data_IF_675806640549
#
_entry.id   IF_675806640549
#
_cell.length_a   1.000
_cell.length_b   1.000
_cell.length_c   1.000
_cell.angle_alpha   90.00
_cell.angle_beta   90.00
_cell.angle_gamma   90.00
#
_symmetry.space_group_name_H-M   'P 1'
#
loop_
_entity.id
_entity.type
_entity.pdbx_description
1 polymer ?
#
# COMPACT_ATOMS: atom_id res chain seq x y z
N UNK A 1 -13.35 18.77 -1.58
CA UNK A 1 -14.31 19.20 -2.92
C UNK A 1 -15.38 18.00 -3.45
N UNK A 2 -16.72 18.61 -4.24
CA UNK A 2 -17.58 17.94 -5.06
C UNK A 2 -18.54 16.81 -4.14
N UNK A 3 -18.87 16.92 -3.22
CA UNK A 3 -19.38 16.47 -2.08
C UNK A 3 -20.77 17.61 -1.98
N UNK A 4 -21.61 17.34 -1.96
CA UNK A 4 -22.83 17.96 -1.42
C UNK A 4 -23.54 17.63 0.02
N UNK A 5 -23.75 18.87 0.71
CA UNK A 5 -24.30 18.68 1.58
C UNK A 5 -26.05 18.49 1.54
N UNK A 6 -26.44 17.37 2.51
CA UNK A 6 -28.05 17.06 2.28
C UNK A 6 -28.79 17.76 3.70
N UNK A 7 -28.38 17.65 4.48
CA UNK A 7 -28.51 18.03 6.09
C UNK A 7 -27.63 18.35 6.46
N UNK A 8 -27.83 19.66 7.71
CA UNK A 8 -26.97 20.38 8.60
C UNK A 8 -26.27 21.56 8.04
N UNK A 9 -25.64 22.37 9.39
CA UNK A 9 -25.06 23.42 8.47
C UNK A 9 -23.14 22.77 8.90
N UNK A 10 -22.62 23.50 7.93
CA UNK A 10 -21.36 22.82 8.09
C UNK A 10 -20.39 24.14 7.98
N UNK A 11 -19.33 24.42 9.03
CA UNK A 11 -18.21 25.52 8.44
C UNK A 11 -16.92 24.52 7.82
N UNK A 12 -16.40 25.59 7.03
CA UNK A 12 -15.69 24.72 6.05
C UNK A 12 -14.39 25.69 5.70
N UNK A 13 -13.35 25.20 5.91
CA UNK A 13 -11.70 26.07 5.55
C UNK A 13 -11.36 25.35 4.57
N UNK A 14 -11.21 26.65 3.52
CA UNK A 14 -10.80 26.23 2.19
C UNK A 14 -9.14 26.61 2.37
N UNK A 15 -8.06 25.02 2.28
CA UNK A 15 -7.04 24.66 2.09
C UNK A 15 -6.32 25.18 1.03
N UNK A 16 -7.27 25.13 -0.03
CA UNK A 16 -6.61 24.86 -1.57
C UNK A 16 -7.67 25.34 -2.43
N UNK A 17 -6.81 26.34 -3.27
CA UNK A 17 -8.00 27.11 -4.54
C UNK A 17 -7.36 26.94 -5.98
N UNK A 18 -8.22 27.24 -6.34
CA UNK A 18 -7.86 27.23 -8.41
C UNK A 18 -7.45 25.65 -8.58
N UNK A 19 -6.13 25.55 -9.45
CA UNK A 19 -5.72 24.66 -10.37
C UNK A 19 -4.55 23.50 -8.97
N UNK A 20 -4.25 23.73 -7.59
CA UNK A 20 -4.51 23.18 -6.28
C UNK A 20 -5.32 21.99 -5.81
N UNK A 21 -6.83 22.72 -5.76
CA UNK A 21 -7.48 22.05 -5.92
C UNK A 21 -7.65 20.38 -5.61
N UNK A 22 -7.99 19.31 -5.30
CA UNK A 22 -7.94 17.94 -5.52
C UNK A 22 -8.83 17.39 -6.57
N UNK A 23 -9.79 18.39 -6.94
CA UNK A 23 -10.78 17.93 -8.52
C UNK A 23 -9.62 18.68 -9.32
N UNK A 24 -9.13 19.85 -9.32
CA UNK A 24 -8.42 20.17 -10.42
C UNK A 24 -7.31 18.93 -10.82
N UNK A 25 -6.65 18.18 -9.58
CA UNK A 25 -5.88 17.78 -9.93
C UNK A 25 -6.26 16.37 -10.75
N UNK A 26 -7.29 15.74 -10.07
CA UNK A 26 -7.64 14.69 -10.74
C UNK A 26 -8.14 15.03 -12.53
N UNK A 27 -9.18 16.32 -12.48
CA UNK A 27 -9.04 16.41 -14.07
C UNK A 27 -7.54 16.66 -15.00
N UNK A 28 -6.79 17.24 -14.64
CA UNK A 28 -5.13 17.11 -15.00
C UNK A 28 -4.80 15.76 -14.92
N UNK A 29 -4.81 15.02 -14.22
CA UNK A 29 -4.46 13.09 -14.73
C UNK A 29 -5.30 12.41 -15.54
N UNK A 30 -6.21 12.65 -15.61
CA UNK A 30 -7.36 12.44 -16.66
C UNK A 30 -6.51 13.30 -18.57
N UNK A 31 -6.37 14.43 -18.15
CA UNK A 31 -6.03 15.01 -19.51
C UNK A 31 -4.57 14.18 -19.66
N UNK A 32 -3.40 14.16 -18.68
CA UNK A 32 -2.29 13.53 -18.92
C UNK A 32 -2.42 12.18 -19.91
N UNK A 33 -3.22 11.57 -18.96
CA UNK A 33 -3.41 9.88 -19.41
C UNK A 33 -3.94 9.87 -20.82
N UNK A 34 -5.18 10.93 -21.27
CA UNK A 34 -5.46 10.91 -22.35
C UNK A 34 -4.16 11.33 -23.71
N UNK A 35 -3.89 12.30 -23.36
CA UNK A 35 -2.72 12.87 -23.80
C UNK A 35 -1.54 12.43 -24.64
N UNK A 36 -1.07 11.26 -23.28
CA UNK A 36 0.25 10.32 -23.61
C UNK A 36 -0.23 9.22 -24.74
N UNK A 37 0.17 9.11 -25.88
CA UNK A 37 -0.03 8.35 -26.86
C UNK A 37 0.02 6.97 -25.99
N UNK A 38 -0.77 5.94 -26.24
CA UNK A 38 -0.37 4.52 -26.02
C UNK A 38 0.48 3.76 -26.95
N UNK A 39 1.34 2.20 -26.66
CA UNK A 39 2.63 1.72 -27.42
C UNK A 39 1.40 1.56 -28.97
N UNK A 40 0.60 0.99 -28.55
CA UNK A 40 -0.07 0.48 -30.02
C UNK A 40 -0.32 1.67 -30.62
N UNK A 41 -0.86 3.01 -29.96
CA UNK A 41 -1.23 3.87 -31.25
C UNK A 41 0.22 4.24 -31.89
N UNK A 42 1.13 4.35 -31.13
CA UNK A 42 2.57 4.40 -31.56
C UNK A 42 2.78 3.66 -32.68
N UNK A 43 2.27 2.35 -32.67
CA UNK A 43 2.70 1.12 -33.56
C UNK A 43 1.89 1.34 -34.55
N UNK A 44 0.54 1.80 -34.49
CA UNK A 44 -0.36 2.35 -36.03
C UNK A 44 0.39 3.37 -36.27
N UNK A 45 0.77 4.65 -35.68
CA UNK A 45 1.21 5.86 -36.57
C UNK A 45 2.54 4.95 -37.61
N UNK A 46 3.54 4.14 -36.72
CA UNK A 46 4.36 3.48 -37.80
C UNK A 46 3.73 2.73 -39.23
N UNK A 47 3.06 2.07 -38.63
CA UNK A 47 1.93 1.32 -40.09
C UNK A 47 1.97 2.17 -41.00
N UNK A 48 1.08 3.54 -40.52
CA UNK A 48 0.39 4.31 -41.59
C UNK A 48 1.24 5.16 -42.31
N UNK A 49 2.22 5.62 -41.54
CA UNK A 49 3.76 6.11 -41.82
C UNK A 49 4.67 5.72 -42.85
N UNK A 50 4.14 4.22 -42.89
CA UNK A 50 5.12 3.26 -44.70
C UNK A 50 3.52 3.36 -44.89
N UNK A 51 2.53 2.88 -44.95
CA UNK A 51 1.12 2.66 -45.54
C UNK A 51 0.70 3.39 -46.29
N UNK A 52 0.42 4.96 -46.02
CA UNK A 52 -0.10 5.96 -47.01
C UNK A 52 1.04 6.06 -47.86
N UNK A 53 2.40 6.56 -47.73
CA UNK A 53 3.02 6.93 -49.12
C UNK A 53 3.11 5.75 -49.95
N UNK A 54 2.75 4.33 -49.80
CA UNK A 54 2.91 3.24 -50.71
C UNK A 54 1.75 2.94 -51.46
N UNK A 55 0.58 3.54 -50.50
CA UNK A 55 -0.60 3.64 -51.17
C UNK A 55 -0.75 4.76 -52.05
N UNK A 56 -0.33 5.75 -51.65
CA UNK A 56 -0.14 7.29 -53.12
C UNK A 56 0.68 6.50 -53.52
N UNK A 57 1.88 6.04 -54.02
CA UNK A 57 2.07 5.36 -55.03
C UNK A 57 1.59 4.80 -55.56
N UNK A 58 0.82 3.49 -55.27
CA UNK A 58 -0.21 2.98 -56.00
C UNK A 58 -1.27 3.43 -56.70
N UNK A 59 -1.52 4.47 -56.37
CA UNK A 59 -2.73 5.94 -57.00
C UNK A 59 -2.38 6.29 -57.96
N UNK A 60 -0.78 6.73 -57.59
CA UNK A 60 -0.12 7.63 -59.11
C UNK A 60 0.20 6.51 -59.82
N UNK A 61 0.68 5.43 -59.58
CA UNK A 61 0.94 4.43 -61.34
C UNK A 61 -0.85 4.03 -61.54
N UNK A 62 -1.28 3.70 -60.42
CA UNK A 62 -2.92 3.32 -61.31
C UNK A 62 -3.62 4.82 -62.30
N UNK A 63 -3.45 5.51 -61.64
CA UNK A 63 -3.71 7.06 -62.63
C UNK A 63 -2.86 7.60 -63.70
N UNK A 64 -1.39 6.85 -63.67
CA UNK A 64 -1.08 7.12 -64.94
C UNK A 64 -1.20 6.05 -65.83
N UNK A 65 -1.65 4.76 -65.44
CA UNK A 65 -1.80 3.90 -66.53
C UNK A 65 -3.26 4.09 -66.94
N UNK A 66 -4.33 4.02 -66.10
CA UNK A 66 -5.47 5.01 -67.14
C UNK A 66 -5.05 5.81 -67.88
N UNK A 67 -4.42 6.72 -67.70
CA UNK A 67 -4.50 7.92 -68.38
C UNK A 67 -3.63 7.70 -69.73
N UNK A 68 -2.30 7.28 -69.87
CA UNK A 68 -1.18 7.10 -70.97
C UNK A 68 -1.94 6.05 -71.66
N UNK A 69 -2.42 4.70 -71.00
CA UNK A 69 -2.79 3.44 -71.89
C UNK A 69 -4.00 2.89 -71.83
N UNK A 70 -5.06 3.28 -71.47
CA UNK A 70 -6.35 3.64 -70.96
C UNK A 70 -7.31 4.66 -72.00
N UNK A 71 -6.53 5.79 -72.33
CA UNK A 71 -6.93 7.38 -73.07
C UNK A 71 -8.51 7.53 -72.49
N UNK A 72 -8.31 7.21 -71.01
CA UNK A 72 -9.57 7.83 -70.12
C UNK A 72 -9.47 9.44 -69.80
N UNK A 73 -10.70 10.46 -69.85
CA UNK A 73 -10.31 11.56 -70.03
C UNK A 73 -9.91 11.89 -67.91
N UNK A 74 -9.78 12.89 -67.68
CA UNK A 74 -8.91 13.75 -66.86
C UNK A 74 -9.82 13.84 -65.30
N UNK A 75 -11.28 13.56 -65.62
CA UNK A 75 -11.98 13.16 -64.56
C UNK A 75 -12.33 12.10 -64.39
N UNK A 76 -12.08 10.79 -64.98
CA UNK A 76 -12.14 9.68 -64.62
C UNK A 76 -11.25 9.25 -63.85
N UNK A 77 -9.46 9.61 -64.50
CA UNK A 77 -8.09 9.22 -63.69
C UNK A 77 -8.51 10.17 -62.39
N UNK A 78 -8.66 11.10 -62.34
CA UNK A 78 -8.98 11.63 -60.55
C UNK A 78 -10.34 10.88 -59.76
N UNK A 79 -10.92 10.76 -60.23
CA UNK A 79 -11.91 9.70 -59.72
C UNK A 79 -11.33 8.71 -59.08
N UNK A 80 -10.13 7.60 -59.99
CA UNK A 80 -9.73 6.39 -59.88
C UNK A 80 -8.38 6.61 -58.88
N UNK A 81 -8.01 8.02 -58.79
CA UNK A 81 -6.79 8.73 -58.15
C UNK A 81 -7.46 8.59 -56.61
N UNK A 82 -8.65 9.64 -56.34
CA UNK A 82 -8.93 9.69 -55.02
C UNK A 82 -9.77 8.37 -54.56
N UNK A 83 -10.58 7.64 -55.08
CA UNK A 83 -11.14 6.40 -54.64
C UNK A 83 -9.82 5.72 -53.99
N UNK A 84 -9.06 5.01 -54.36
CA UNK A 84 -7.48 4.46 -53.74
C UNK A 84 -7.40 4.87 -52.89
N UNK A 85 -7.15 6.41 -52.67
CA UNK A 85 -6.93 7.50 -51.50
C UNK A 85 -7.88 6.98 -50.12
N UNK A 86 -9.10 7.38 -50.45
CA UNK A 86 -9.98 7.18 -49.97
C UNK A 86 -10.50 5.47 -48.98
N UNK A 87 -10.51 5.12 -50.16
CA UNK A 87 -10.51 3.51 -49.52
C UNK A 87 -9.59 3.16 -48.57
N UNK A 88 -8.33 3.42 -48.98
CA UNK A 88 -6.78 3.16 -48.27
C UNK A 88 -6.49 3.70 -46.77
N UNK A 89 -7.21 4.67 -46.54
CA UNK A 89 -7.36 5.34 -45.00
C UNK A 89 -7.75 4.58 -43.94
N UNK A 90 -6.58 4.68 -43.69
CA UNK A 90 -5.80 3.64 -42.01
C UNK A 90 -7.31 4.58 -41.02
N UNK A 91 -8.02 5.38 -41.13
CA UNK A 91 -8.68 6.85 -40.59
C UNK A 91 -9.59 6.05 -39.22
N UNK A 92 -10.02 4.85 -39.22
CA UNK A 92 -10.37 3.80 -38.28
C UNK A 92 -9.65 3.54 -37.32
N UNK A 93 -8.36 3.15 -37.83
CA UNK A 93 -6.99 2.51 -36.91
C UNK A 93 -6.78 4.08 -35.87
N UNK A 94 -6.77 5.45 -36.16
CA UNK A 94 -6.30 6.14 -35.63
C UNK A 94 -7.09 6.80 -34.99
N UNK A 95 -8.37 6.25 -34.46
CA UNK A 95 -8.87 7.18 -33.75
C UNK A 95 -9.89 5.41 -32.69
N UNK A 96 -9.66 4.57 -32.96
CA UNK A 96 -9.89 3.40 -32.26
C UNK A 96 -9.59 3.33 -31.29
N UNK A 97 -8.02 3.30 -31.13
CA UNK A 97 -7.04 3.68 -29.42
C UNK A 97 -7.23 4.43 -28.62
N UNK A 98 -7.61 6.62 -29.36
CA UNK A 98 -7.63 7.32 -27.98
C UNK A 98 -9.32 7.30 -27.64
N UNK A 99 -10.50 6.99 -28.44
CA UNK A 99 -11.52 6.40 -28.08
C UNK A 99 -11.45 5.58 -26.85
N UNK A 100 -11.11 4.13 -27.18
CA UNK A 100 -11.03 3.17 -26.11
C UNK A 100 -10.04 3.53 -24.95
N UNK A 101 -9.13 4.17 -24.70
CA UNK A 101 -8.07 4.58 -23.72
C UNK A 101 -9.18 5.95 -23.19
N UNK A 102 -9.90 6.71 -23.66
CA UNK A 102 -11.12 8.13 -23.29
C UNK A 102 -12.09 7.12 -22.39
N UNK A 103 -12.64 6.28 -22.72
CA UNK A 103 -14.04 5.38 -22.54
C UNK A 103 -13.44 4.65 -20.93
N UNK A 104 -12.02 3.99 -21.05
CA UNK A 104 -11.87 3.15 -20.53
C UNK A 104 -11.37 4.10 -18.88
N UNK A 105 -10.48 5.17 -19.45
CA UNK A 105 -10.25 6.45 -18.24
C UNK A 105 -11.30 6.85 -17.33
N UNK A 106 -12.49 7.29 -18.36
CA UNK A 106 -13.79 7.26 -17.79
C UNK A 106 -14.68 6.43 -17.30
N UNK A 107 -14.46 5.39 -17.69
CA UNK A 107 -15.57 4.39 -16.47
C UNK A 107 -14.35 3.98 -15.38
N UNK A 108 -13.03 4.17 -15.53
CA UNK A 108 -12.31 4.11 -14.12
C UNK A 108 -12.09 5.26 -13.25
N UNK A 109 -12.40 6.41 -13.60
CA UNK A 109 -12.44 7.65 -12.45
C UNK A 109 -14.21 7.40 -12.12
N UNK A 110 -14.85 6.92 -12.83
CA UNK A 110 -16.53 6.99 -12.39
C UNK A 110 -16.71 5.63 -11.19
N UNK A 111 -15.39 5.10 -11.09
CA UNK A 111 -15.24 4.08 -9.58
C UNK A 111 -14.07 4.10 -9.19
N UNK A 112 -13.64 5.37 -9.00
CA UNK A 112 -12.44 6.11 -8.03
C UNK A 112 -11.20 5.66 -8.24
N UNK A 113 -10.74 5.06 -9.57
CA UNK A 113 -9.89 4.54 -10.54
C UNK A 113 -8.85 5.30 -11.50
N UNK A 114 -7.89 6.42 -11.06
CA UNK A 114 -7.54 7.09 -11.67
C UNK A 114 -6.20 6.54 -12.64
N UNK A 115 -6.06 6.49 -13.70
CA UNK A 115 -5.23 6.06 -14.51
C UNK A 115 -4.06 7.32 -15.34
N UNK A 116 -2.75 6.76 -14.84
CA UNK A 116 -2.09 7.86 -14.87
C UNK A 116 -1.84 8.13 -16.75
N UNK A 117 -1.93 6.89 -17.27
CA UNK A 117 -1.35 6.71 -18.49
C UNK A 117 -2.01 6.05 -19.59
N UNK A 118 -2.29 6.12 -20.97
CA UNK A 118 -2.80 4.97 -22.14
C UNK A 118 -2.11 3.71 -21.90
N UNK A 119 -0.69 3.87 -21.90
CA UNK A 119 0.61 2.95 -21.63
C UNK A 119 -0.03 2.43 -19.93
N UNK A 120 -0.20 2.38 -19.11
CA UNK A 120 -0.38 1.28 -18.13
C UNK A 120 -1.52 0.55 -18.45
N UNK A 121 -2.86 1.26 -18.87
CA UNK A 121 -3.98 0.79 -19.13
C UNK A 121 -4.22 -0.81 -20.44
N UNK A 122 -2.76 -0.21 -21.22
CA UNK A 122 -2.45 -1.57 -21.83
C UNK A 122 -1.53 -2.43 -21.31
N UNK A 123 -0.73 -2.17 -20.42
CA UNK A 123 -0.25 -3.19 -19.90
C UNK A 123 -0.60 -3.84 -19.05
N UNK A 124 -1.77 -3.19 -18.13
CA UNK A 124 -2.51 -3.88 -17.24
C UNK A 124 -3.28 -5.01 -17.44
N UNK A 125 -3.81 -5.57 -18.92
CA UNK A 125 -4.02 -6.76 -19.31
C UNK A 125 -2.93 -7.74 -19.75
N UNK A 126 -1.74 -7.60 -19.71
CA UNK A 126 -0.63 -8.30 -20.00
C UNK A 126 0.08 -9.04 -18.38
N UNK A 127 -0.37 -8.57 -17.28
CA UNK A 127 0.42 -8.96 -15.69
C UNK A 127 -0.19 -10.32 -15.47
N UNK A 128 1.09 -10.65 -15.38
CA UNK A 128 0.99 -12.00 -14.92
C UNK A 128 1.01 -12.63 -13.02
N UNK A 129 1.89 -11.34 -13.05
CA UNK A 129 1.87 -11.59 -11.25
C UNK A 129 1.82 -9.88 -10.93
N UNK A 130 0.90 -10.19 -9.28
CA UNK A 130 0.61 -8.92 -8.63
C UNK A 130 1.09 -8.69 -7.49
N UNK A 131 1.75 -7.81 -7.05
CA UNK A 131 2.36 -8.31 -5.80
C UNK A 131 1.51 -7.04 -4.72
N UNK A 132 0.72 -7.40 -3.62
CA UNK A 132 0.29 -6.82 -2.74
C UNK A 132 1.30 -6.24 -1.63
N UNK A 133 1.18 -5.25 -1.04
CA UNK A 133 1.98 -5.06 0.06
C UNK A 133 1.20 -5.30 1.05
N UNK A 134 1.19 -5.71 2.17
CA UNK A 134 0.38 -5.81 3.87
C UNK A 134 -0.18 -4.71 4.15
N UNK A 135 0.44 -3.78 4.46
CA UNK A 135 0.07 -2.55 5.55
C UNK A 135 -1.09 -1.87 4.55
N UNK A 136 -2.26 -1.58 5.36
CA UNK A 136 -2.95 -0.59 3.84
C UNK A 136 -3.48 -1.05 3.18
N UNK A 137 -2.62 -2.15 2.51
CA UNK A 137 -2.87 -2.34 1.21
C UNK A 137 -3.88 -3.85 1.28
N UNK A 138 -3.60 -5.15 1.84
CA UNK A 138 -4.49 -6.49 2.21
C UNK A 138 -4.95 -6.08 3.55
N UNK A 139 -4.30 -5.21 4.52
CA UNK A 139 -4.89 -4.81 5.77
C UNK A 139 -5.64 -3.36 5.72
N UNK A 140 -6.13 -3.29 6.54
CA UNK A 140 -6.81 -1.60 6.66
C UNK A 140 -5.81 -0.58 7.24
N UNK A 141 -3.87 -1.10 7.71
CA UNK A 141 -3.08 -0.09 8.27
C UNK A 141 -3.47 0.36 9.49
N UNK A 142 -4.50 -0.29 10.23
CA UNK A 142 -5.23 0.82 11.53
C UNK A 142 -4.42 -0.34 12.89
N UNK A 143 -3.42 -0.59 12.74
CA UNK A 143 -2.87 -1.49 13.83
C UNK A 143 -3.51 -1.32 15.21
N UNK A 144 -4.17 -2.42 16.35
CA UNK A 144 -4.67 -2.51 17.79
C UNK A 144 -4.17 -3.32 18.46
N UNK A 145 -3.82 -3.22 19.79
CA UNK A 145 -3.61 -3.52 20.54
C UNK A 145 -4.33 -4.85 20.64
N UNK A 146 -4.04 -6.45 20.75
CA UNK A 146 -4.95 -7.25 21.01
C UNK A 146 -4.93 -7.91 22.07
N UNK A 147 -3.36 -8.28 22.17
CA UNK A 147 -3.49 -8.39 23.94
C UNK A 147 -2.21 -8.22 24.72
N UNK A 148 -2.34 -8.09 26.00
CA UNK A 148 -1.06 -7.87 27.07
C UNK A 148 -0.71 -8.81 28.07
N UNK A 149 0.58 -9.27 27.79
CA UNK A 149 0.80 -10.54 28.35
C UNK A 149 2.03 -10.33 29.51
N UNK A 150 1.91 -10.11 30.89
CA UNK A 150 2.81 -10.20 32.12
C UNK A 150 3.40 -11.32 32.10
N UNK A 151 4.75 -11.04 32.35
CA UNK A 151 5.74 -11.84 32.21
C UNK A 151 6.03 -11.83 33.85
N UNK A 152 6.66 -10.28 34.28
CA UNK A 152 7.38 -10.41 35.48
C UNK A 152 6.24 -8.84 36.08
N UNK A 153 5.43 -9.18 37.05
CA UNK A 153 4.28 -8.44 37.55
C UNK A 153 4.98 -7.30 38.66
N UNK A 154 6.06 -7.79 39.25
CA UNK A 154 7.27 -7.47 40.21
C UNK A 154 7.66 -6.06 39.61
N UNK A 155 7.77 -6.60 38.29
CA UNK A 155 8.79 -5.00 37.78
C UNK A 155 7.91 -4.23 37.41
N UNK A 156 6.47 -4.31 36.87
CA UNK A 156 5.85 -3.78 36.59
C UNK A 156 5.16 -2.90 38.07
N UNK A 157 5.27 -3.42 38.81
CA UNK A 157 4.28 -2.95 40.09
C UNK A 157 5.78 -1.74 40.98
N UNK A 158 7.16 -2.22 40.66
CA UNK A 158 7.83 -0.99 40.85
C UNK A 158 8.20 -0.03 40.24
N UNK A 159 7.95 0.08 39.35
CA UNK A 159 7.58 1.20 38.36
C UNK A 159 6.63 2.22 37.94
N UNK A 160 5.50 1.47 38.80
CA UNK A 160 3.88 2.00 38.67
C UNK A 160 3.43 2.23 39.69
N UNK A 161 3.78 3.24 40.42
CA UNK A 161 3.03 2.95 41.91
C UNK A 161 1.51 3.50 41.87
N UNK A 162 0.69 3.32 43.31
CA UNK A 162 -0.45 3.98 43.09
C UNK A 162 -0.54 5.08 43.66
N UNK A 163 -1.08 5.95 43.28
CA UNK A 163 -0.70 7.31 43.36
C UNK A 163 -0.36 8.49 42.86
N UNK A 164 0.17 7.87 41.44
CA UNK A 164 1.07 9.13 40.58
C UNK A 164 0.39 9.77 39.63
N UNK A 165 -0.65 10.00 39.95
CA UNK A 165 -2.23 10.64 39.22
C UNK A 165 -2.51 10.15 38.06
N UNK A 166 -3.03 8.75 38.05
CA UNK A 166 -3.36 8.33 36.66
C UNK A 166 -4.79 7.18 36.92
N UNK A 167 -5.03 7.00 38.15
CA UNK A 167 -5.88 6.40 38.75
C UNK A 167 -6.36 7.19 40.21
N UNK A 168 -7.77 7.41 40.30
CA UNK A 168 -8.00 8.02 41.93
C UNK A 168 -7.57 6.72 42.92
N UNK A 169 -7.01 7.73 44.00
CA UNK A 169 -7.22 6.59 45.49
C UNK A 169 -7.81 5.28 45.95
N UNK A 170 -7.65 4.36 45.52
CA UNK A 170 -8.30 3.38 45.90
C UNK A 170 -7.57 2.68 47.33
N UNK A 171 -8.26 3.40 48.95
CA UNK A 171 -8.01 2.91 49.64
C UNK A 171 -7.90 1.01 50.26
N UNK A 172 -7.68 0.26 49.49
CA UNK A 172 -7.46 -1.28 49.51
C UNK A 172 -6.06 -1.26 49.23
N UNK A 173 -5.56 -2.41 50.52
CA UNK A 173 -4.13 -2.96 50.07
C UNK A 173 -4.42 -3.78 48.69
N UNK A 174 -2.99 -4.01 47.90
CA UNK A 174 -2.92 -4.53 46.90
C UNK A 174 -3.11 -5.54 46.76
N UNK A 175 -3.49 -6.70 46.48
CA UNK A 175 -3.36 -7.57 45.60
C UNK A 175 -4.26 -7.50 44.35
N UNK A 176 -2.92 -6.86 43.57
CA UNK A 176 -3.51 -6.25 42.08
C UNK A 176 -3.27 -7.48 41.24
N UNK A 177 -4.86 -7.03 40.78
CA UNK A 177 -5.54 -7.99 39.71
C UNK A 177 -4.40 -8.19 38.65
N UNK A 178 -5.12 -9.53 38.01
CA UNK A 178 -3.81 -9.70 36.22
C UNK A 178 -4.17 -8.51 35.72
N UNK A 179 -5.41 -8.43 35.60
CA UNK A 179 -5.85 -7.00 34.75
C UNK A 179 -5.22 -5.80 34.91
N UNK A 180 -4.93 -5.78 36.35
CA UNK A 180 -4.27 -4.22 36.62
C UNK A 180 -3.23 -4.00 36.23
N UNK A 181 -2.45 -5.33 36.04
CA UNK A 181 -0.82 -5.29 36.10
C UNK A 181 -1.12 -5.28 34.47
N UNK A 182 -1.80 -6.01 33.58
CA UNK A 182 -1.95 -5.90 32.10
C UNK A 182 -1.90 -4.34 31.66
N UNK A 183 -3.17 -3.88 32.14
CA UNK A 183 -3.28 -1.93 31.95
C UNK A 183 -1.67 -0.81 32.47
N UNK A 184 -1.28 -1.19 33.60
CA UNK A 184 -0.06 -1.14 34.00
C UNK A 184 1.08 -1.12 32.83
N UNK A 185 1.50 -2.62 32.58
CA UNK A 185 2.57 -3.15 31.52
C UNK A 185 1.97 -2.21 30.13
N UNK A 186 0.42 -1.99 29.69
CA UNK A 186 0.04 -1.01 28.37
C UNK A 186 0.54 0.51 28.60
N UNK A 187 0.56 1.19 29.77
CA UNK A 187 0.41 2.32 30.18
C UNK A 187 2.23 2.52 30.16
N UNK A 188 2.97 2.15 30.56
CA UNK A 188 4.49 1.71 30.46
C UNK A 188 4.61 1.85 29.27
N UNK A 189 3.81 1.05 27.45
CA UNK A 189 4.71 0.78 26.70
C UNK A 189 4.22 1.73 26.15
N UNK A 190 2.79 2.60 26.14
CA UNK A 190 2.46 3.88 25.89
C UNK A 190 2.93 5.19 25.93
N UNK A 191 3.61 5.44 27.30
CA UNK A 191 4.29 6.38 27.74
C UNK A 191 5.08 6.57 27.11
N UNK A 192 6.02 5.03 26.50
CA UNK A 192 7.05 5.66 26.05
C UNK A 192 7.19 5.15 24.82
N UNK A 193 6.30 5.16 23.76
CA UNK A 193 5.80 4.80 22.32
C UNK A 193 5.14 6.30 21.98
N UNK A 194 4.89 7.69 22.75
CA UNK A 194 4.57 8.73 22.38
C UNK A 194 5.26 9.93 21.55
N UNK A 195 6.47 9.26 21.41
CA UNK A 195 7.61 10.51 20.25
C UNK A 195 7.89 8.89 19.00
N UNK A 196 7.28 7.42 19.25
CA UNK A 196 7.42 7.29 17.46
C UNK A 196 6.72 7.18 16.96
N UNK A 197 7.09 7.15 15.50
CA UNK A 197 6.41 7.94 14.40
C UNK A 197 5.85 6.12 13.74
N UNK A 198 6.20 5.31 14.37
CA UNK A 198 6.05 3.69 13.94
C UNK A 198 4.64 3.43 14.05
N UNK A 199 3.95 2.68 13.44
CA UNK A 199 2.27 2.45 13.22
C UNK A 199 2.39 1.31 14.32
N UNK A 200 2.84 0.25 14.70
CA UNK A 200 2.64 -0.20 15.96
C UNK A 200 3.08 0.42 17.01
N UNK A 201 3.53 1.48 17.76
CA UNK A 201 3.87 2.55 18.27
C UNK A 201 2.58 2.95 18.57
N UNK A 202 1.95 3.73 17.79
CA UNK A 202 1.00 4.87 17.41
C UNK A 202 -0.37 4.06 17.92
N UNK A 203 -0.08 2.53 17.52
CA UNK A 203 -1.42 1.50 18.13
C UNK A 203 -1.52 1.50 19.37
N UNK A 204 -0.18 0.76 20.41
CA UNK A 204 0.05 1.37 21.65
C UNK A 204 -0.49 2.46 22.61
N UNK A 205 0.18 3.54 21.86
CA UNK A 205 -0.24 5.03 22.33
C UNK A 205 -2.02 5.08 22.43
N UNK A 206 -2.39 4.84 21.34
CA UNK A 206 -4.45 4.82 20.77
C UNK A 206 -4.87 3.86 21.68
N UNK A 207 -4.55 2.47 21.85
CA UNK A 207 -5.21 1.59 22.74
C UNK A 207 -5.10 1.99 24.62
N UNK A 208 -3.94 2.84 25.10
CA UNK A 208 -3.72 3.42 26.39
C UNK A 208 -5.03 4.79 26.13
N UNK A 209 -4.87 5.25 25.55
CA UNK A 209 -5.58 7.05 25.31
C UNK A 209 -7.34 6.35 25.48
N UNK A 210 -7.50 5.17 24.77
CA UNK A 210 -9.21 4.63 24.72
C UNK A 210 -9.48 4.48 25.84
N UNK A 211 -8.42 3.61 26.50
CA UNK A 211 -8.36 3.53 28.40
C UNK A 211 -8.44 4.95 29.06
N UNK A 212 -8.18 5.92 28.53
CA UNK A 212 -8.11 7.32 29.39
C UNK A 212 -6.97 7.31 30.31
N UNK A 213 -5.86 6.64 30.10
CA UNK A 213 -4.36 6.31 30.97
C UNK A 213 -3.94 7.78 30.65
N UNK A 214 -3.74 8.63 31.59
CA UNK A 214 -2.58 9.86 31.84
C UNK A 214 -1.22 9.37 31.86
N UNK A 215 -0.54 9.73 30.17
CA UNK A 215 0.54 9.32 29.61
C UNK A 215 1.58 10.53 29.72
N UNK A 216 2.38 10.40 30.90
CA UNK A 216 4.01 10.80 30.87
C UNK A 216 4.79 10.65 29.70
N UNK A 217 5.19 12.07 29.43
CA UNK A 217 6.50 11.78 28.38
C UNK A 217 7.72 11.19 29.04
N UNK A 218 8.58 10.60 27.89
CA UNK A 218 9.48 9.90 28.47
C UNK A 218 10.49 11.63 28.32
N UNK A 219 11.65 11.18 29.12
CA UNK A 219 12.76 12.42 29.29
C UNK A 219 13.61 12.10 28.38
N UNK A 220 13.91 10.76 27.34
CA UNK A 220 14.87 10.56 26.77
C UNK A 220 14.10 9.28 25.39
N UNK A 221 14.42 9.70 24.42
CA UNK A 221 13.98 8.60 23.48
C UNK A 221 15.08 8.53 22.27
N UNK A 222 15.20 7.35 22.17
CA UNK A 222 16.36 6.71 20.78
C UNK A 222 15.49 5.45 20.21
N UNK A 223 15.48 5.59 18.75
CA UNK A 223 14.93 4.59 18.05
C UNK A 223 15.86 3.96 17.13
N UNK A 224 15.46 2.24 17.36
CA UNK A 224 16.71 1.72 16.79
C UNK A 224 16.26 0.67 15.47
N UNK A 225 16.56 1.45 14.26
CA UNK A 225 16.17 0.79 13.32
C UNK A 225 15.41 -0.42 12.77
N UNK A 226 14.34 -0.42 12.83
CA UNK A 226 13.88 -2.38 12.33
C UNK A 226 13.84 -3.18 13.89
N UNK A 227 13.79 -2.46 14.99
CA UNK A 227 14.34 -3.06 16.24
C UNK A 227 13.52 -2.75 17.07
N UNK A 228 13.11 -1.07 17.69
CA UNK A 228 12.31 -0.61 18.32
C UNK A 228 12.61 0.94 19.19
N UNK A 229 12.52 0.93 20.44
CA UNK A 229 13.03 2.21 20.47
C UNK A 229 13.35 1.89 22.09
N UNK A 230 14.30 2.75 22.71
CA UNK A 230 15.05 2.66 23.83
C UNK A 230 14.38 4.07 24.53
N UNK A 231 13.62 4.03 26.01
CA UNK A 231 13.82 5.46 26.33
C UNK A 231 14.08 5.41 27.68
N UNK A 232 13.99 6.84 28.77
CA UNK A 232 14.14 6.94 29.86
C UNK A 232 12.35 7.61 30.33
N UNK A 233 12.17 6.85 31.28
CA UNK A 233 10.61 7.20 32.04
C UNK A 233 10.88 7.07 33.08
N UNK A 234 10.82 8.33 34.05
CA UNK A 234 10.06 8.19 35.09
C UNK A 234 11.66 7.39 35.91
N UNK A 235 12.57 7.94 35.19
CA UNK A 235 14.01 7.70 35.75
C UNK A 235 14.20 6.04 35.48
N UNK A 236 13.34 5.37 34.69
CA UNK A 236 13.61 3.51 34.53
C UNK A 236 14.09 3.75 32.81
N UNK A 237 15.06 2.79 32.83
CA UNK A 237 15.25 2.15 31.69
C UNK A 237 14.19 2.10 30.89
N UNK A 238 13.51 1.97 29.88
CA UNK A 238 12.26 1.81 29.31
C UNK A 238 13.10 1.40 27.99
N UNK A 239 12.72 -0.13 27.45
CA UNK A 239 12.95 -0.68 25.82
C UNK A 239 11.43 -1.56 25.30
N UNK A 240 10.91 -0.60 24.01
CA UNK A 240 9.96 -1.29 23.56
C UNK A 240 10.14 -2.05 22.07
N UNK A 241 9.81 -3.07 21.67
CA UNK A 241 10.69 -3.11 20.49
C UNK A 241 10.56 -4.92 20.14
N UNK A 242 10.67 -5.58 19.20
CA UNK A 242 10.94 -7.00 18.64
C UNK A 242 11.79 -7.88 18.78
N UNK A 243 11.75 -9.20 18.89
CA UNK A 243 13.35 -10.03 19.39
C UNK A 243 14.45 -9.73 18.85
N UNK A 244 15.02 -9.32 17.32
CA UNK A 244 15.66 -8.18 17.50
C UNK A 244 16.34 -7.30 18.45
N UNK A 245 15.28 -6.65 19.29
CA UNK A 245 15.92 -5.43 20.44
C UNK A 245 16.44 -6.43 21.46
N UNK A 246 15.63 -7.40 22.08
CA UNK A 246 16.10 -8.14 22.93
C UNK A 246 17.54 -8.49 22.91
N UNK A 247 18.02 -9.09 21.55
CA UNK A 247 19.81 -9.80 21.50
C UNK A 247 19.85 -8.57 21.58
N UNK A 248 19.91 -7.28 20.80
CA UNK A 248 20.97 -6.11 20.61
C UNK A 248 21.64 -5.81 22.62
N UNK A 249 20.33 -5.81 22.90
CA UNK A 249 19.93 -5.62 25.03
C UNK A 249 20.43 -6.43 25.64
N UNK A 250 20.78 -7.92 24.94
CA UNK A 250 21.13 -9.32 25.91
C UNK A 250 20.28 -9.47 27.02
N UNK A 251 18.98 -9.24 26.53
CA UNK A 251 17.89 -9.76 27.51
C UNK A 251 17.45 -10.90 27.34
N UNK A 252 17.39 -11.90 28.37
CA UNK A 252 17.35 -13.20 28.38
C UNK A 252 15.80 -13.44 28.01
N UNK A 253 15.50 -14.27 27.34
CA UNK A 253 13.91 -14.93 27.16
C UNK A 253 13.59 -16.37 27.74
N UNK A 254 13.25 -16.81 28.40
CA UNK A 254 12.68 -17.75 29.10
C UNK A 254 11.88 -18.40 27.49
N UNK A 255 12.28 -20.23 27.87
CA UNK A 255 11.77 -20.50 26.89
C UNK A 255 9.74 -20.61 26.50
N UNK A 256 8.90 -20.48 27.47
CA UNK A 256 7.64 -20.27 27.71
C UNK A 256 7.13 -18.82 27.28
N UNK A 257 8.32 -17.89 27.52
CA UNK A 257 7.93 -16.49 26.77
C UNK A 257 7.88 -16.73 25.17
N UNK A 258 8.90 -17.36 24.73
CA UNK A 258 9.10 -17.64 23.56
C UNK A 258 8.23 -18.04 22.96
N UNK A 259 7.37 -19.31 23.61
CA UNK A 259 6.39 -20.34 23.08
C UNK A 259 5.49 -18.91 22.88
N UNK A 260 5.02 -18.73 24.39
CA UNK A 260 3.78 -17.53 24.08
C UNK A 260 3.84 -16.53 22.84
N UNK A 261 4.94 -16.27 22.82
CA UNK A 261 5.75 -15.00 21.45
C UNK A 261 5.42 -15.93 19.92
N UNK A 262 5.77 -16.74 19.98
CA UNK A 262 5.70 -17.73 19.00
C UNK A 262 4.12 -17.88 18.75
N UNK A 263 3.36 -18.08 19.42
CA UNK A 263 1.61 -18.96 19.62
C UNK A 263 1.02 -17.55 18.72
N UNK A 264 1.61 -16.07 19.71
CA UNK A 264 1.07 -15.04 18.78
C UNK A 264 1.56 -14.63 17.64
N UNK A 265 2.31 -15.02 17.52
CA UNK A 265 2.90 -14.81 15.66
C UNK A 265 1.81 -15.69 15.05
N UNK A 266 2.27 -17.08 15.67
CA UNK A 266 0.92 -17.72 14.59
C UNK A 266 -0.20 -17.54 14.59
N UNK A 267 -1.28 -16.39 14.97
CA UNK A 267 -2.06 -16.06 15.07
C UNK A 267 -2.42 -14.71 13.88
N UNK A 268 -1.11 -13.67 13.58
CA UNK A 268 -1.16 -12.78 12.91
C UNK A 268 -1.16 -11.99 13.70
N UNK A 269 -0.17 -11.79 14.92
CA UNK A 269 -0.21 -11.24 15.91
C UNK A 269 1.03 -10.94 15.90
N UNK A 270 1.92 -9.24 16.43
CA UNK A 270 2.85 -8.96 16.64
C UNK A 270 3.60 -8.46 18.04
N UNK A 271 3.92 -9.53 18.39
CA UNK A 271 4.25 -9.74 20.00
C UNK A 271 5.27 -8.10 20.24
N UNK A 272 5.44 -7.82 20.82
CA UNK A 272 6.42 -6.41 21.00
C UNK A 272 6.59 -6.60 22.40
N UNK A 273 7.87 -6.91 22.92
CA UNK A 273 8.23 -6.84 23.72
C UNK A 273 8.45 -5.92 24.91
N UNK A 274 8.29 -5.77 26.29
CA UNK A 274 8.27 -4.17 26.82
C UNK A 274 9.47 -4.75 28.09
N UNK A 275 10.59 -3.98 28.03
CA UNK A 275 11.77 -4.18 28.87
C UNK A 275 12.14 -2.90 29.80
N UNK A 276 12.31 -3.37 31.08
CA UNK A 276 12.34 -2.51 32.20
C UNK A 276 14.08 -2.54 32.81
N UNK A 277 14.80 -1.79 32.90
CA UNK A 277 15.92 -1.43 33.52
C UNK A 277 16.57 -3.36 33.17
N UNK A 278 16.67 -3.65 31.88
CA UNK A 278 17.57 -5.23 31.45
C UNK A 278 16.79 -6.13 32.07
N UNK A 279 15.29 -6.31 32.44
CA UNK A 279 14.34 -7.12 32.61
C UNK A 279 12.80 -7.15 31.80
N UNK A 280 12.25 -8.47 31.16
CA UNK A 280 11.53 -8.37 30.42
C UNK A 280 10.64 -8.40 31.23
N UNK A 281 9.57 -7.44 31.06
CA UNK A 281 8.54 -7.35 31.62
C UNK A 281 7.04 -7.99 31.62
N UNK A 282 7.03 -7.66 30.09
CA UNK A 282 5.69 -8.50 29.36
C UNK A 282 5.94 -8.53 27.82
N UNK A 283 5.16 -8.76 27.53
CA UNK A 283 4.92 -8.25 25.69
C UNK A 283 3.32 -7.80 25.38
N UNK A 284 2.93 -6.99 24.60
CA UNK A 284 1.92 -6.15 23.96
C UNK A 284 1.84 -6.90 22.79
N UNK A 285 0.68 -7.53 22.53
CA UNK A 285 0.70 -8.06 20.59
C UNK A 285 -0.30 -6.86 20.07
N UNK A 286 0.05 -6.78 18.83
CA UNK A 286 -0.67 -5.49 18.02
C UNK A 286 -0.79 -6.62 16.70
N UNK A 287 -1.78 -6.33 15.83
CA UNK A 287 -2.63 -7.39 14.89
C UNK A 287 -3.03 -5.87 14.05
N UNK A 288 -2.87 -5.86 12.95
CA UNK A 288 -3.52 -4.83 11.63
C UNK A 288 -4.26 -6.07 11.14
N UNK A 289 -5.79 -5.75 10.60
CA UNK A 289 -6.93 -6.20 10.39
C UNK A 289 -6.87 -6.36 8.88
N UNK A 290 -7.48 -7.59 8.46
CA UNK A 290 -7.52 -8.00 6.59
C UNK A 290 -8.82 -6.96 6.50
N UNK A 291 -8.74 -6.01 5.50
CA UNK A 291 -9.66 -5.78 4.78
C UNK A 291 -11.18 -6.52 4.30
N UNK A 292 -11.94 -6.47 4.89
CA UNK A 292 -13.66 -7.33 4.71
C UNK A 292 -13.42 -7.88 3.22
N UNK A 293 -12.85 -6.63 1.85
CA UNK A 293 -13.03 -6.96 0.15
C UNK A 293 -11.31 -7.42 -0.08
N UNK A 294 -10.82 -8.00 0.97
CA UNK A 294 -9.13 -8.07 0.24
C UNK A 294 -9.25 -9.61 -0.06
N UNK A 295 -9.98 -10.63 0.65
CA UNK A 295 -10.27 -12.05 0.23
C UNK A 295 -11.28 -12.18 -1.02
N UNK A 296 -11.72 -11.52 -1.37
CA UNK A 296 -12.82 -11.45 -2.77
C UNK A 296 -11.85 -11.12 -3.66
N UNK A 297 -10.97 -9.83 -3.76
CA UNK A 297 -10.32 -8.63 -4.42
C UNK A 297 -9.17 -9.90 -4.77
N UNK A 298 -8.62 -10.51 -4.36
CA UNK A 298 -7.22 -11.36 -4.03
C UNK A 298 -7.75 -12.85 -5.49
N UNK A 299 -9.15 -13.60 -4.60
CA UNK A 299 -9.66 -14.39 -5.79
C UNK A 299 -9.91 -13.65 -6.85
N UNK A 300 -10.62 -12.69 -7.17
CA UNK A 300 -10.76 -12.05 -8.59
C UNK A 300 -9.96 -12.32 -9.13
N UNK A 301 -8.46 -11.52 -9.06
CA UNK A 301 -6.98 -11.34 -9.48
C UNK A 301 -6.58 -12.99 -9.80
N UNK A 302 -7.02 -14.16 -9.18
CA UNK A 302 -6.34 -15.30 -9.39
C UNK A 302 -7.22 -15.66 -10.14
N UNK A 303 -8.95 -16.02 -10.44
CA UNK A 303 -9.55 -16.03 -11.50
C UNK A 303 -9.09 -16.11 -12.87
N UNK A 304 -8.35 -14.52 -13.09
CA UNK A 304 -7.68 -14.32 -14.39
C UNK A 304 -6.31 -14.51 -14.63
N UNK A 305 -6.19 -15.96 -14.12
CA UNK A 305 -4.23 -16.28 -14.26
C UNK A 305 -3.71 -15.61 -13.52
N UNK A 306 -4.04 -14.62 -12.63
CA UNK A 306 -2.66 -13.70 -12.53
C UNK A 306 -2.37 -14.70 -11.21
N UNK A 307 -0.44 -14.44 -10.63
CA UNK A 307 -0.19 -15.03 -9.30
C UNK A 307 -0.37 -13.70 -8.31
N UNK A 308 -0.57 -13.96 -6.79
CA UNK A 308 -0.74 -12.70 -6.08
C UNK A 308 0.26 -13.20 -5.03
N UNK A 309 1.33 -12.49 -4.66
CA UNK A 309 2.54 -12.03 -4.08
C UNK A 309 2.23 -10.89 -3.00
N UNK A 310 2.48 -11.70 -1.60
CA UNK A 310 2.23 -10.39 -0.50
C UNK A 310 3.88 -10.12 0.00
N UNK A 311 4.06 -9.08 -0.02
CA UNK A 311 5.16 -8.21 0.59
C UNK A 311 4.91 -7.48 2.14
N UNK A 312 6.05 -8.15 2.87
CA UNK A 312 5.76 -7.26 4.57
C UNK A 312 6.96 -7.33 4.89
N UNK A 313 7.15 -6.76 5.97
CA UNK A 313 8.58 -6.44 6.95
C UNK A 313 8.00 -7.12 7.72
N UNK A 314 7.30 -7.59 8.54
CA UNK A 314 6.72 -8.45 9.49
C UNK A 314 7.40 -10.01 9.58
N UNK A 315 7.70 -10.25 10.60
CA UNK A 315 8.08 -11.90 11.19
C UNK A 315 7.21 -12.88 10.23
N UNK A 316 8.22 -13.91 9.67
CA UNK A 316 7.53 -14.84 8.93
C UNK A 316 6.36 -15.51 9.13
N UNK A 317 5.83 -15.86 10.55
CA UNK A 317 5.21 -16.12 10.87
C UNK A 317 3.70 -15.64 10.81
N UNK A 318 3.94 -14.37 11.28
CA UNK A 318 2.69 -13.35 11.00
C UNK A 318 2.28 -12.92 9.77
N UNK A 319 3.34 -12.97 8.49
CA UNK A 319 3.45 -13.14 7.45
C UNK A 319 3.01 -13.88 6.71
N UNK A 320 2.92 -15.00 6.80
CA UNK A 320 1.94 -16.68 6.15
C UNK A 320 0.99 -16.66 6.77
N UNK A 321 0.44 -16.17 8.29
CA UNK A 321 -0.86 -16.20 8.63
C UNK A 321 -1.60 -15.25 8.06
N UNK A 322 -1.53 -13.83 7.47
CA UNK A 322 -1.97 -13.22 6.65
C UNK A 322 -2.37 -13.57 5.55
N UNK A 323 -0.95 -13.95 5.09
CA UNK A 323 -0.90 -14.76 3.63
C UNK A 323 -2.52 -15.81 2.93
N UNK A 324 -1.95 -16.35 3.88
CA UNK A 324 -3.31 -17.31 4.18
C UNK A 324 -4.53 -17.18 4.08
N UNK A 325 -4.90 -16.33 5.01
CA UNK A 325 -6.07 -15.71 5.23
C UNK A 325 -6.55 -14.73 3.98
N UNK A 326 -6.13 -14.11 3.35
CA UNK A 326 -6.18 -13.58 2.34
C UNK A 326 -5.83 -14.27 0.73
N UNK A 327 -5.70 -15.90 1.01
CA UNK A 327 -5.74 -16.28 -0.28
C UNK A 327 -4.09 -16.20 -1.05
N UNK A 328 -3.35 -15.45 -0.79
CA UNK A 328 -2.51 -15.09 -1.48
C UNK A 328 -1.55 -16.59 -2.12
N UNK A 329 -1.04 -16.33 -3.33
CA UNK A 329 -0.33 -17.70 -3.71
C UNK A 329 1.34 -17.74 -3.09
N UNK A 330 2.29 -16.51 -2.86
CA UNK A 330 3.13 -16.49 -2.36
C UNK A 330 3.38 -15.23 -1.50
N UNK A 331 4.14 -15.59 -0.16
CA UNK A 331 4.87 -14.57 1.31
C UNK A 331 5.63 -13.96 0.76
N UNK A 332 6.38 -13.20 0.58
CA UNK A 332 7.92 -12.73 1.18
C UNK A 332 7.91 -11.76 2.64
N UNK A 333 8.33 -11.88 3.65
CA UNK A 333 8.44 -12.02 4.85
C UNK A 333 9.77 -11.30 4.76
N UNK A 334 9.59 -10.30 6.40
CA UNK A 334 10.80 -9.27 6.94
C UNK A 334 12.17 -9.23 5.50
N UNK A 335 11.38 -7.95 4.79
CA UNK A 335 11.61 -7.23 3.84
C UNK A 335 11.83 -5.97 4.06
N UNK A 336 12.83 -5.13 3.81
CA UNK A 336 13.15 -4.13 4.40
C UNK A 336 12.54 -2.84 3.19
N UNK A 337 12.02 -1.88 3.27
CA UNK A 337 11.17 -1.18 2.43
C UNK A 337 12.23 -1.10 1.67
N UNK A 338 13.56 -0.85 1.44
CA UNK A 338 14.59 -0.76 0.14
C UNK A 338 14.90 -2.02 -0.68
N UNK A 339 14.16 -3.19 0.19
CA UNK A 339 14.70 -4.15 -0.45
C UNK A 339 12.85 -5.00 -1.50
N UNK A 340 12.09 -4.04 -1.19
CA UNK A 340 10.90 -4.40 -2.01
C UNK A 340 11.13 -3.77 -3.74
N UNK A 341 12.00 -3.48 -4.19
CA UNK A 341 11.76 -3.11 -5.27
C UNK A 341 12.92 -4.51 -5.87
N UNK A 342 13.77 -5.24 -5.38
CA UNK A 342 14.38 -6.28 -5.24
C UNK A 342 13.54 -7.67 -5.52
N UNK A 343 12.42 -7.45 -5.30
CA UNK A 343 11.27 -8.82 -5.79
C UNK A 343 10.34 -8.53 -6.79
N UNK A 344 10.16 -7.37 -7.15
CA UNK A 344 9.99 -6.85 -8.34
C UNK A 344 11.02 -7.19 -9.64
N UNK A 345 12.16 -6.90 -9.11
CA UNK A 345 13.26 -7.38 -10.04
C UNK A 345 13.70 -8.56 -10.32
N UNK A 346 13.20 -9.31 -9.59
CA UNK A 346 13.81 -10.67 -9.65
C UNK A 346 12.49 -11.38 -10.10
N UNK A 347 10.98 -10.93 -10.09
CA UNK A 347 10.07 -11.57 -10.61
C UNK A 347 10.14 -11.58 -12.20
N UNK A 348 10.28 -9.96 -12.89
CA UNK A 348 10.43 -9.15 -13.69
C UNK A 348 11.95 -10.27 -14.46
N UNK A 349 13.03 -10.53 -14.21
CA UNK A 349 14.09 -10.90 -14.81
C UNK A 349 13.58 -12.70 -14.97
N UNK A 350 12.58 -13.07 -14.36
CA UNK A 350 11.60 -14.19 -14.71
C UNK A 350 11.03 -14.22 -15.64
N UNK A 351 10.89 -13.18 -16.41
CA UNK A 351 9.88 -12.72 -17.32
C UNK A 351 8.53 -12.80 -17.28
N UNK A 352 8.39 -12.43 -16.18
CA UNK A 352 6.66 -12.05 -16.13
C UNK A 352 6.51 -10.35 -16.04
N UNK A 353 5.49 -10.11 -16.18
CA UNK A 353 4.88 -8.58 -16.25
C UNK A 353 4.59 -8.30 -14.81
N UNK A 354 5.10 -7.89 -14.13
CA UNK A 354 4.56 -7.37 -12.71
C UNK A 354 4.17 -5.96 -12.57
N UNK A 355 3.02 -5.93 -11.56
CA UNK A 355 2.14 -5.13 -10.86
C UNK A 355 2.82 -5.23 -9.45
N UNK A 356 3.18 -3.66 -9.11
CA UNK A 356 2.96 -3.22 -7.77
C UNK A 356 2.30 -2.56 -7.01
N UNK A 357 1.63 -3.02 -5.81
CA UNK A 357 0.44 -2.18 -5.35
C UNK A 357 0.75 -2.06 -4.13
N UNK A 358 0.92 -0.71 -3.20
CA UNK A 358 1.40 -0.50 -1.88
C UNK A 358 0.52 1.31 -1.49
N UNK A 359 0.75 1.43 -0.21
CA UNK A 359 0.37 2.56 0.32
C UNK A 359 0.71 3.96 -0.41
N UNK A 360 2.05 3.71 -1.63
CA UNK A 360 2.72 4.98 -1.81
C UNK A 360 4.07 5.44 -0.91
N UNK A 361 4.22 5.44 0.07
CA UNK A 361 4.98 6.51 1.18
C UNK A 361 6.24 5.61 1.19
N UNK A 362 5.54 4.01 1.78
CA UNK A 362 6.51 3.31 2.23
C UNK A 362 7.29 2.37 0.85
N UNK A 363 6.16 2.07 -0.16
CA UNK A 363 6.55 1.22 -1.35
C UNK A 363 7.23 2.09 -2.49
N UNK A 364 7.41 3.62 -2.50
CA UNK A 364 7.49 4.38 -3.43
C UNK A 364 9.03 4.22 -4.20
N UNK A 365 10.29 3.01 -3.99
CA UNK A 365 11.01 2.58 -4.47
C UNK A 365 10.77 1.43 -5.14
N UNK A 366 9.64 0.80 -4.80
CA UNK A 366 9.26 -0.66 -5.63
C UNK A 366 7.81 -0.25 -6.75
N UNK A 367 7.56 1.28 -6.42
CA UNK A 367 6.41 1.51 -7.38
C UNK A 367 6.69 2.57 -8.51
#
# INVERSE_FOLDING_TARGET
GGSMNYNGAMEVEVTHVGSDTTLSKIIKMIEDAQGKKAPISKLADKVAGYFVPAVMGIALVAALLWWILGGKELSFVLTIFVAVLVIACPCALGLATPTAIMVGTGVGAGHGILIKSGEALEICHKVDAVILDKTGTITEGKPRVTDVNVISGAVVEQVWKPGSGAFGESTREPQTSEDEKRERLLGIAAACEQMSEHPLGQAIVQAAREKQMDLAMPEAFESITGAGIITTWKGWKVAVGNRRLLNQLHVPVSQDTEKAASEYANTGKTPMYVVIDGRLAGIVCVADTIKETSVEAVEKIKSLGVAVYMVTGDNEKTAQYIGKLAHVDQVVAEVLPEDKAQVVNRLQNEGKTVMMVGDGINDAPAL
#
